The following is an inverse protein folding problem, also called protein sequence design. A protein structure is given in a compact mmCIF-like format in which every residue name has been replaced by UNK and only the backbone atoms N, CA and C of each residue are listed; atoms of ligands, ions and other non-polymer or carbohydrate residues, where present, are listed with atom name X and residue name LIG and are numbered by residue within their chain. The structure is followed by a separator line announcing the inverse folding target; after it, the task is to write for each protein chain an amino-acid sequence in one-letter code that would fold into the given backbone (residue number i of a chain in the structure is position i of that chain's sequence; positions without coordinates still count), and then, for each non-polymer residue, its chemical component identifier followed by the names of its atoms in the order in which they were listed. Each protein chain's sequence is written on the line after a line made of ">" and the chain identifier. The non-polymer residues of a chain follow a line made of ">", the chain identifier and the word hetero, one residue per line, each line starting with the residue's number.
data_IF_007944034631
#
_entry.id   IF_007944034631
#
_cell.length_a   1.000
_cell.length_b   1.000
_cell.length_c   1.000
_cell.angle_alpha   90.00
_cell.angle_beta   90.00
_cell.angle_gamma   90.00
#
_symmetry.space_group_name_H-M   'P 1'
#
loop_
_entity.id
_entity.type
_entity.pdbx_description
1 polymer ?
#
# COMPACT_ATOMS: atom_id res chain seq x y z
N UNK A 1 -19.98 7.19 -10.74
CA UNK A 1 -18.25 6.72 -10.48
C UNK A 1 -18.25 5.86 -9.16
N UNK A 2 -18.17 4.51 -9.16
CA UNK A 2 -18.33 3.83 -7.61
C UNK A 2 -17.06 3.24 -7.35
N UNK A 3 -17.01 3.51 -6.08
CA UNK A 3 -15.42 3.93 -5.47
C UNK A 3 -15.36 2.69 -4.50
N UNK A 4 -14.47 1.85 -4.77
CA UNK A 4 -14.25 0.06 -4.36
C UNK A 4 -13.44 0.64 -3.38
N UNK A 5 -13.66 -0.05 -1.86
CA UNK A 5 -12.78 -0.07 -1.01
C UNK A 5 -12.44 -1.67 -0.21
N UNK A 6 -11.34 -1.73 -0.11
CA UNK A 6 -10.61 -3.19 0.27
C UNK A 6 -10.28 -3.29 1.74
N UNK A 7 -10.96 -3.85 2.69
CA UNK A 7 -10.49 -4.24 4.23
C UNK A 7 -9.31 -5.24 4.40
N UNK A 8 -8.25 -4.96 5.35
CA UNK A 8 -7.28 -5.82 4.82
C UNK A 8 -6.95 -5.69 6.84
N UNK A 9 -6.03 -7.52 7.12
CA UNK A 9 -6.16 -7.84 8.22
C UNK A 9 -5.06 -8.48 8.48
N UNK A 10 -3.72 -8.41 8.98
CA UNK A 10 -2.47 -9.41 9.11
C UNK A 10 -1.70 -9.21 9.82
N UNK A 11 -0.57 -9.42 9.73
CA UNK A 11 0.48 -9.77 11.08
C UNK A 11 1.87 -8.67 10.53
N UNK A 12 2.62 -8.34 11.58
CA UNK A 12 3.16 -6.78 11.35
C UNK A 12 4.42 -7.37 10.72
N UNK A 13 4.57 -6.47 9.20
CA UNK A 13 6.07 -7.12 8.81
C UNK A 13 6.88 -5.51 9.16
N UNK A 14 8.66 -5.53 9.03
CA UNK A 14 9.43 -4.50 9.23
C UNK A 14 10.53 -4.54 8.98
N UNK A 15 11.16 -3.75 8.89
CA UNK A 15 12.41 -3.54 8.08
C UNK A 15 13.20 -3.48 8.59
N UNK A 16 14.93 -4.29 8.95
CA UNK A 16 15.98 -4.16 9.99
C UNK A 16 16.68 -2.98 9.96
N UNK A 17 16.83 -2.66 8.25
CA UNK A 17 17.83 -1.73 7.45
C UNK A 17 17.27 -0.61 6.79
N UNK A 18 17.54 0.47 6.95
CA UNK A 18 17.22 1.51 5.80
C UNK A 18 17.25 1.21 4.60
N UNK A 19 16.98 2.29 3.43
CA UNK A 19 16.97 1.98 2.10
C UNK A 19 17.28 3.11 1.26
N UNK A 20 17.65 3.04 0.32
CA UNK A 20 17.31 4.57 -0.86
C UNK A 20 16.85 3.53 -2.11
N UNK A 21 15.81 4.40 -2.69
CA UNK A 21 15.14 4.38 -4.51
C UNK A 21 15.93 5.25 -4.78
N UNK A 22 16.28 5.17 -6.46
CA UNK A 22 16.60 5.96 -7.07
C UNK A 22 15.87 6.18 -8.11
N UNK A 23 15.08 6.81 -8.78
CA UNK A 23 14.51 7.05 -9.61
C UNK A 23 14.94 7.87 -11.12
N UNK A 24 15.52 7.70 -12.39
CA UNK A 24 16.09 8.86 -13.26
C UNK A 24 14.72 8.32 -14.66
N UNK A 25 13.87 8.24 -14.79
CA UNK A 25 12.77 8.06 -16.05
C UNK A 25 11.86 9.15 -15.53
N UNK A 26 11.55 8.84 -14.47
CA UNK A 26 10.04 9.47 -14.06
C UNK A 26 10.05 10.60 -12.98
N UNK A 27 9.42 11.73 -13.52
CA UNK A 27 9.74 13.19 -12.09
C UNK A 27 8.55 12.68 -11.18
N UNK A 28 7.60 12.06 -10.88
CA UNK A 28 6.49 11.85 -9.93
C UNK A 28 5.97 10.06 -9.58
N UNK A 29 7.32 9.29 -9.50
CA UNK A 29 7.13 8.19 -9.20
C UNK A 29 6.83 7.41 -7.79
N UNK A 30 6.52 8.20 -6.87
CA UNK A 30 6.45 7.79 -5.61
C UNK A 30 5.49 8.32 -4.62
N UNK A 31 4.40 8.56 -5.68
CA UNK A 31 2.66 8.76 -5.30
C UNK A 31 2.58 7.64 -3.64
N UNK A 32 2.81 6.33 -3.94
CA UNK A 32 2.92 5.37 -2.96
C UNK A 32 3.20 5.88 -1.60
N UNK A 33 4.30 6.58 -2.04
CA UNK A 33 5.43 7.29 -0.71
C UNK A 33 4.28 7.88 0.52
N UNK A 34 3.47 8.46 0.45
CA UNK A 34 2.56 9.16 0.78
C UNK A 34 1.68 8.41 1.85
N UNK A 35 0.96 7.35 0.89
CA UNK A 35 0.32 6.22 1.27
C UNK A 35 0.56 5.55 2.38
N UNK A 36 2.17 5.09 2.27
CA UNK A 36 2.62 4.15 3.21
C UNK A 36 3.15 5.66 4.31
N UNK A 37 3.50 6.43 3.97
CA UNK A 37 3.90 7.30 5.57
C UNK A 37 2.44 7.34 6.66
N UNK A 38 1.30 7.13 5.55
CA UNK A 38 -0.26 7.30 6.23
C UNK A 38 -0.37 5.99 7.02
N UNK A 39 0.30 4.87 6.78
CA UNK A 39 0.45 3.43 7.53
C UNK A 39 1.38 3.91 8.33
N UNK A 40 2.46 4.91 8.74
CA UNK A 40 3.53 5.03 9.77
C UNK A 40 4.73 4.06 9.36
N UNK A 41 4.80 4.17 7.98
CA UNK A 41 6.14 4.47 7.80
C UNK A 41 6.74 5.54 7.52
N UNK A 42 8.31 5.78 7.62
CA UNK A 42 9.16 6.55 7.82
C UNK A 42 10.01 6.53 6.87
N UNK A 43 9.57 7.41 5.42
CA UNK A 43 10.57 7.64 4.42
C UNK A 43 10.54 9.35 3.69
N UNK A 44 11.45 9.93 3.34
CA UNK A 44 11.66 10.83 2.44
C UNK A 44 12.08 10.83 1.50
N UNK A 45 11.59 11.61 0.30
CA UNK A 45 11.98 11.99 -1.05
C UNK A 45 13.08 13.00 -1.23
N UNK A 46 14.02 13.16 -1.66
CA UNK A 46 15.04 14.02 -1.59
C UNK A 46 15.41 13.94 -3.39
N UNK A 47 14.60 14.60 -4.18
CA UNK A 47 14.88 14.72 -5.96
C UNK A 47 14.50 13.43 -6.73
N UNK A 48 14.92 12.83 -7.15
CA UNK A 48 14.61 11.40 -7.96
C UNK A 48 14.81 10.48 -6.82
N UNK A 49 15.65 10.43 -5.52
CA UNK A 49 15.92 9.56 -4.10
C UNK A 49 15.12 9.59 -3.50
N UNK A 50 13.77 7.82 -2.68
CA UNK A 50 13.51 8.04 -1.60
C UNK A 50 14.02 7.37 -1.06
N UNK A 51 14.50 8.04 0.63
CA UNK A 51 15.19 7.45 1.37
C UNK A 51 14.25 6.60 2.43
N UNK A 52 14.43 5.62 2.83
CA UNK A 52 13.13 4.78 3.62
C UNK A 52 13.96 4.62 4.90
N UNK A 53 13.99 4.72 6.18
CA UNK A 53 13.71 4.62 7.70
C UNK A 53 13.57 3.46 8.20
N UNK A 54 14.22 2.49 8.62
CA UNK A 54 14.40 1.51 9.27
C UNK A 54 13.37 1.65 9.97
N UNK A 55 12.23 0.42 10.24
CA UNK A 55 11.04 0.53 11.12
C UNK A 55 9.70 -0.38 10.81
N UNK A 56 8.89 -0.01 11.43
CA UNK A 56 7.40 -0.58 11.27
C UNK A 56 6.02 -0.12 10.75
N UNK A 57 5.70 -0.09 10.08
CA UNK A 57 4.06 0.40 9.85
C UNK A 57 3.54 -0.46 10.92
N UNK A 58 2.67 0.68 11.73
CA UNK A 58 1.91 0.21 12.75
C UNK A 58 0.83 1.19 12.73
N UNK A 59 0.23 1.75 11.81
CA UNK A 59 -0.84 2.53 12.14
C UNK A 59 -1.90 2.30 12.08
N UNK A 60 -3.01 1.27 12.38
CA UNK A 60 -4.25 0.36 11.55
C UNK A 60 -5.07 2.09 11.83
N UNK A 61 -6.58 0.92 11.51
CA UNK A 61 -7.78 2.21 11.10
C UNK A 61 -7.50 3.40 10.08
N UNK A 62 -6.38 3.18 9.52
CA UNK A 62 -6.26 4.11 8.46
C UNK A 62 -6.65 3.94 7.47
N UNK A 63 -7.80 4.82 6.65
CA UNK A 63 -8.00 5.14 4.62
C UNK A 63 -6.98 5.40 3.98
N UNK A 64 -6.62 4.89 3.15
CA UNK A 64 -5.21 4.86 2.38
C UNK A 64 -6.44 5.43 1.01
N UNK A 65 -5.42 5.72 -0.08
CA UNK A 65 -6.04 5.69 -1.87
C UNK A 65 -4.66 5.42 -2.53
N UNK A 66 -5.04 4.52 -3.40
CA UNK A 66 -3.47 4.03 -4.07
C UNK A 66 -4.56 4.69 -5.82
N UNK A 67 -3.38 5.93 -6.00
CA UNK A 67 -3.95 6.72 -7.13
C UNK A 67 -3.29 5.98 -8.38
N UNK A 68 -2.70 4.84 -8.78
CA UNK A 68 -1.96 4.47 -9.33
C UNK A 68 -2.04 3.03 -9.53
N UNK A 69 -2.21 1.99 -10.25
CA UNK A 69 -1.67 0.49 -10.22
C UNK A 69 -0.61 -0.23 -9.32
N UNK A 70 0.64 0.42 -8.95
CA UNK A 70 1.49 0.67 -8.46
C UNK A 70 1.40 0.98 -6.88
N UNK A 71 0.82 2.16 -6.75
CA UNK A 71 0.52 2.62 -5.27
C UNK A 71 -0.71 1.65 -5.03
N UNK A 72 -1.93 1.30 -5.45
CA UNK A 72 -2.76 0.39 -5.07
C UNK A 72 -2.47 -0.90 -4.43
N UNK A 73 -0.96 -1.73 -5.81
CA UNK A 73 -0.94 -2.82 -4.99
C UNK A 73 0.32 -2.79 -3.87
N UNK A 74 1.34 -1.70 -3.99
CA UNK A 74 2.25 -1.45 -2.95
C UNK A 74 1.63 -1.08 -1.27
N UNK A 75 0.44 -0.06 -1.63
CA UNK A 75 -0.44 -0.34 -0.20
C UNK A 75 -1.44 -1.61 -0.02
N UNK A 76 -1.73 -2.56 -0.79
CA UNK A 76 -2.80 -3.32 -0.08
C UNK A 76 -1.30 -4.79 0.08
N UNK A 77 -0.24 -4.77 -0.41
CA UNK A 77 0.75 -5.56 0.14
C UNK A 77 1.58 -4.53 2.08
N UNK A 78 1.21 -3.14 2.20
CA UNK A 78 2.04 -2.88 3.28
C UNK A 78 0.86 -3.28 4.15
N UNK A 79 -0.66 -2.76 4.04
CA UNK A 79 -1.70 -2.94 4.46
C UNK A 79 -1.70 -4.77 5.37
N UNK A 80 -1.43 -5.47 4.41
CA UNK A 80 -1.40 -6.95 5.58
C UNK A 80 -0.07 -7.21 6.07
N UNK A 81 0.98 -6.10 6.37
CA UNK A 81 1.76 -6.23 7.40
C UNK A 81 1.44 -5.09 8.85
N UNK A 82 0.53 -5.04 8.41
CA UNK A 82 -0.11 -4.05 9.36
C UNK A 82 -1.73 -4.97 10.85
N UNK A 83 -1.02 -5.15 12.07
CA UNK A 83 -2.19 -5.52 13.00
C UNK A 83 -3.22 -4.34 12.49
N UNK A 84 -4.63 -5.08 12.43
CA UNK A 84 -5.78 -4.14 12.00
C UNK A 84 -6.76 -4.28 10.95
N UNK A 85 -7.37 -3.06 10.96
CA UNK A 85 -7.92 -2.95 10.10
C UNK A 85 -7.39 -1.87 9.08
N UNK A 86 -7.25 -2.07 7.80
CA UNK A 86 -7.04 -0.80 7.03
C UNK A 86 -7.65 -1.25 5.57
N UNK A 87 -8.32 0.60 5.73
CA UNK A 87 -8.95 0.52 4.38
C UNK A 87 -8.18 1.41 3.04
N UNK A 88 -7.99 0.72 2.15
CA UNK A 88 -7.67 0.88 0.84
C UNK A 88 -8.75 1.23 -0.39
N UNK A 89 -8.47 2.74 -0.99
CA UNK A 89 -9.59 3.03 -1.81
C UNK A 89 -8.37 3.37 -3.43
N UNK A 90 -9.08 3.45 -4.08
CA UNK A 90 -8.89 3.23 -5.74
C UNK A 90 -8.03 1.72 -5.92
N UNK A 91 -9.10 0.63 -5.71
CA UNK A 91 -8.01 0.05 -6.01
C UNK A 91 -8.61 -0.77 -7.53
N UNK A 92 -9.70 0.02 -8.15
CA UNK A 92 -9.89 0.04 -9.86
C UNK A 92 -8.72 -0.12 -10.35
N UNK A 93 -7.34 0.65 -10.13
CA UNK A 93 -6.11 0.56 -11.16
C UNK A 93 -5.59 -1.09 -11.14
N UNK A 94 -6.02 -1.71 -9.57
CA UNK A 94 -5.47 -3.32 -9.77
C UNK A 94 -5.77 -4.34 -10.90
N UNK A 95 -7.17 -3.93 -11.19
CA UNK A 95 -7.65 -4.72 -12.44
C UNK A 95 -6.70 -4.25 -13.80
N UNK A 96 -6.02 -3.00 -14.02
CA UNK A 96 -4.73 -3.49 -14.98
C UNK A 96 -4.01 -3.92 -15.19
N UNK A 97 -3.55 -4.77 -14.18
CA UNK A 97 -2.16 -4.64 -14.33
C UNK A 97 -1.93 -6.10 -13.28
N UNK A 98 -3.49 -6.99 -12.51
CA UNK A 98 -3.21 -7.92 -11.86
C UNK A 98 -4.57 -8.36 -11.80
N UNK A 99 -4.76 -10.05 -12.30
CA UNK A 99 -5.96 -10.42 -12.25
C UNK A 99 -5.83 -11.19 -10.98
N UNK A 100 -7.02 -10.47 -10.28
CA UNK A 100 -7.79 -11.32 -9.13
C UNK A 100 -6.88 -11.29 -7.97
N UNK A 101 -5.91 -9.86 -7.76
CA UNK A 101 -5.08 -9.86 -6.75
C UNK A 101 -5.55 -10.35 -5.06
N UNK A 102 -6.86 -9.83 -5.21
CA UNK A 102 -7.54 -10.22 -3.82
C UNK A 102 -7.54 -11.60 -3.24
N UNK A 103 -7.81 -12.33 -4.38
CA UNK A 103 -8.48 -13.79 -4.47
C UNK A 103 -7.28 -14.43 -4.30
N UNK A 104 -6.24 -14.28 -5.18
CA UNK A 104 -4.88 -14.88 -4.96
C UNK A 104 -4.32 -14.76 -3.63
N UNK A 105 -3.86 -13.43 -2.80
CA UNK A 105 -3.96 -13.07 -1.53
C UNK A 105 -4.81 -14.00 -0.81
N UNK A 106 -6.06 -13.95 -0.51
CA UNK A 106 -6.81 -14.85 0.33
C UNK A 106 -6.63 -16.34 -0.01
N UNK A 107 -6.34 -16.64 -0.93
CA UNK A 107 -5.62 -18.28 -1.19
C UNK A 107 -4.64 -18.48 -0.20
N UNK A 108 -3.77 -17.49 -0.58
CA UNK A 108 -2.59 -17.82 0.59
C UNK A 108 -2.82 -17.24 1.85
N UNK A 109 -4.10 -17.00 2.47
CA UNK A 109 -4.24 -16.70 4.17
C UNK A 109 -4.24 -15.49 4.00
N UNK A 110 -4.39 -14.33 3.41
CA UNK A 110 -4.47 -12.95 3.58
C UNK A 110 -6.62 -12.81 4.27
N UNK A 111 -6.47 -12.02 5.05
CA UNK A 111 -7.51 -11.14 5.25
C UNK A 111 -8.28 -10.12 4.33
N UNK A 112 -8.51 -10.14 3.19
CA UNK A 112 -9.01 -9.12 2.55
C UNK A 112 -10.67 -9.30 2.22
N UNK A 113 -11.76 -8.53 2.62
CA UNK A 113 -12.63 -8.08 2.06
C UNK A 113 -12.97 -6.74 1.10
N UNK A 114 -13.90 -6.83 0.17
CA UNK A 114 -13.93 -6.30 -0.95
C UNK A 114 -15.07 -5.69 -1.13
N UNK A 115 -15.41 -4.59 -0.53
CA UNK A 115 -16.75 -3.38 -0.63
C UNK A 115 -16.83 -2.44 -1.73
N UNK A 116 -18.08 -2.39 -2.59
CA UNK A 116 -18.57 -1.23 -2.82
C UNK A 116 -18.75 -0.27 -2.06
N UNK A 117 -18.19 0.67 -1.95
CA UNK A 117 -18.66 2.08 -1.38
C UNK A 117 -19.62 2.81 -2.19
N UNK A 118 -20.96 2.85 -1.39
CA UNK A 118 -22.07 3.48 -2.42
C UNK A 118 -21.92 4.83 -2.48
#
# INVERSE_FOLDING_TARGET
>A
MQRQSTILRAAPVGYREGGKIEEHVWVNRFDYASGLTALGAEMHSDGPVLHITPGRAARPGQTVRGNDLRAAATLVLAALGIDGETIIQGVEHLGRGYADLAGQLTSLGASIDQRATS
#
